data_IF_151975849939
#
_entry.id   IF_151975849939
#
_cell.length_a   1.000
_cell.length_b   1.000
_cell.length_c   1.000
_cell.angle_alpha   90.00
_cell.angle_beta   90.00
_cell.angle_gamma   90.00
#
_symmetry.space_group_name_H-M   'P 1'
#
loop_
_entity.id
_entity.type
_entity.pdbx_description
1 polymer ?
#
# COMPACT_ATOMS: atom_id res chain seq x y z
N UNK A 1 45.10 61.20 -38.93
CA UNK A 1 45.31 60.21 -37.35
C UNK A 1 44.02 58.93 -37.77
N UNK A 2 44.84 57.61 -38.34
CA UNK A 2 44.36 56.22 -38.63
C UNK A 2 43.00 56.26 -39.00
N UNK A 3 42.26 55.20 -39.87
CA UNK A 3 43.24 54.39 -40.97
C UNK A 3 42.02 53.02 -40.45
N UNK A 4 41.19 52.87 -41.55
CA UNK A 4 40.69 52.28 -42.38
C UNK A 4 41.29 50.35 -41.58
N UNK A 5 40.24 49.59 -41.75
CA UNK A 5 39.82 48.40 -42.48
C UNK A 5 38.76 47.45 -42.43
N UNK A 6 38.26 47.12 -43.60
CA UNK A 6 37.55 45.70 -44.23
C UNK A 6 38.18 44.66 -44.15
N UNK A 7 37.35 43.81 -43.76
CA UNK A 7 37.40 42.42 -44.72
C UNK A 7 38.12 41.14 -43.57
N UNK A 8 37.44 39.63 -43.69
CA UNK A 8 37.65 38.44 -43.68
C UNK A 8 38.45 37.50 -43.00
N UNK A 9 38.07 36.98 -42.11
CA UNK A 9 38.17 35.56 -41.87
C UNK A 9 38.91 34.46 -41.49
N UNK A 10 38.38 33.03 -40.88
CA UNK A 10 38.52 32.27 -39.93
C UNK A 10 38.87 32.34 -38.91
N UNK A 11 38.47 31.74 -37.69
CA UNK A 11 38.84 30.92 -36.76
C UNK A 11 37.31 29.78 -36.54
N UNK A 12 37.50 29.10 -36.60
CA UNK A 12 36.60 28.10 -35.75
C UNK A 12 36.78 28.14 -34.22
N UNK A 13 35.19 28.47 -33.36
CA UNK A 13 35.11 28.04 -32.13
C UNK A 13 33.41 27.65 -32.32
N UNK A 14 33.41 26.47 -31.78
CA UNK A 14 31.65 26.24 -31.71
C UNK A 14 31.49 26.17 -30.12
N UNK A 15 30.52 27.10 -30.16
CA UNK A 15 30.07 27.33 -28.62
C UNK A 15 28.64 27.86 -28.50
N UNK A 16 27.72 26.93 -28.74
CA UNK A 16 26.46 26.52 -28.13
C UNK A 16 26.17 26.26 -26.58
N UNK A 17 25.28 26.51 -25.99
CA UNK A 17 25.24 26.23 -24.87
C UNK A 17 24.96 24.95 -24.79
N UNK A 18 26.51 24.55 -23.92
CA UNK A 18 26.36 23.32 -23.65
C UNK A 18 25.21 22.58 -22.24
N UNK A 19 23.83 22.44 -22.94
CA UNK A 19 23.43 21.82 -21.82
C UNK A 19 23.53 20.37 -21.14
N UNK A 20 24.51 20.12 -20.66
CA UNK A 20 24.88 18.64 -20.15
C UNK A 20 23.98 18.06 -18.95
N UNK A 21 23.20 17.33 -19.92
CA UNK A 21 21.96 16.23 -19.62
C UNK A 21 22.92 15.17 -18.54
N UNK A 22 22.71 15.85 -17.06
CA UNK A 22 23.33 14.91 -16.13
C UNK A 22 22.04 13.60 -16.35
N UNK A 23 22.12 12.66 -17.02
CA UNK A 23 21.76 11.57 -16.11
C UNK A 23 22.24 10.97 -14.45
N UNK A 24 20.89 10.68 -14.12
CA UNK A 24 21.93 9.95 -12.72
C UNK A 24 22.46 8.94 -12.82
N UNK A 25 23.85 9.20 -12.98
CA UNK A 25 24.48 7.85 -12.98
C UNK A 25 24.16 6.77 -11.77
N UNK A 26 23.92 5.83 -11.60
CA UNK A 26 23.47 4.88 -10.87
C UNK A 26 25.09 4.70 -10.00
N UNK A 27 25.86 4.80 -9.85
CA UNK A 27 27.32 3.89 -9.24
C UNK A 27 26.62 2.65 -8.34
N UNK A 28 26.47 1.68 -9.17
CA UNK A 28 26.73 0.17 -8.43
C UNK A 28 28.29 0.17 -8.55
N UNK A 29 28.43 0.40 -7.27
CA UNK A 29 29.65 -0.18 -6.66
C UNK A 29 29.72 -1.54 -7.03
N UNK A 30 30.80 -2.50 -6.91
CA UNK A 30 31.14 -3.75 -6.96
C UNK A 30 30.84 -4.00 -5.48
N UNK A 31 29.66 -4.97 -5.95
CA UNK A 31 29.78 -5.84 -4.64
C UNK A 31 30.55 -6.78 -4.28
N UNK A 32 31.71 -6.45 -3.31
CA UNK A 32 32.91 -7.30 -3.10
C UNK A 32 32.07 -7.88 -1.56
N UNK A 33 32.21 -9.10 -2.02
CA UNK A 33 31.40 -10.24 -1.17
C UNK A 33 32.47 -10.26 -0.48
N UNK A 34 32.53 -10.08 1.18
CA UNK A 34 33.61 -10.43 1.75
C UNK A 34 33.50 -11.79 2.38
N UNK A 35 34.43 -12.49 2.31
CA UNK A 35 34.69 -14.06 2.65
C UNK A 35 34.37 -14.55 4.04
N UNK A 36 32.95 -15.16 4.14
CA UNK A 36 32.54 -15.17 5.84
C UNK A 36 33.22 -16.06 6.56
N UNK A 37 34.06 -15.49 7.49
CA UNK A 37 35.10 -16.05 8.68
C UNK A 37 33.98 -15.63 10.06
N UNK A 38 33.25 -16.72 10.03
CA UNK A 38 32.08 -17.27 11.16
C UNK A 38 32.65 -16.64 12.98
N UNK A 39 32.98 -15.56 13.02
CA UNK A 39 33.55 -15.74 14.62
C UNK A 39 33.05 -14.00 15.31
N UNK A 40 32.78 -13.03 14.01
CA UNK A 40 32.80 -11.78 14.46
C UNK A 40 31.07 -11.08 14.30
N UNK A 41 29.84 -11.75 13.59
CA UNK A 41 28.72 -11.47 13.06
C UNK A 41 27.93 -10.35 13.83
N UNK A 42 27.70 -10.76 15.17
CA UNK A 42 26.84 -9.93 16.44
C UNK A 42 27.22 -8.31 16.24
N UNK A 43 28.89 -8.12 15.72
CA UNK A 43 29.05 -7.19 16.11
C UNK A 43 29.80 -5.92 15.00
N UNK A 44 29.28 -7.19 13.47
CA UNK A 44 29.40 -6.54 12.34
C UNK A 44 27.79 -6.17 12.33
N UNK A 45 26.92 -6.50 12.75
CA UNK A 45 25.48 -6.50 12.83
C UNK A 45 24.99 -4.84 13.38
N UNK A 46 25.45 -5.30 14.75
CA UNK A 46 25.73 -3.99 15.45
C UNK A 46 26.00 -2.61 15.10
N UNK A 47 27.06 -2.33 14.44
CA UNK A 47 27.83 -1.53 13.35
C UNK A 47 26.96 -1.16 12.75
N UNK A 48 26.10 -1.91 11.92
CA UNK A 48 25.14 -1.71 10.75
C UNK A 48 24.00 -1.44 11.21
N UNK A 49 23.26 -1.66 12.41
CA UNK A 49 22.22 -1.13 12.52
C UNK A 49 21.64 -0.28 13.81
N UNK A 50 23.11 -0.41 14.52
CA UNK A 50 22.79 1.33 15.60
C UNK A 50 21.75 1.12 16.52
N UNK A 51 21.37 -0.38 16.91
CA UNK A 51 20.56 -0.87 18.47
C UNK A 51 21.65 -1.80 19.36
N UNK A 52 21.88 -1.42 20.21
CA UNK A 52 22.50 -2.31 21.34
C UNK A 52 21.59 -3.62 21.20
N UNK A 53 22.92 -4.56 20.74
CA UNK A 53 22.08 -6.25 20.36
C UNK A 53 22.29 -6.88 22.68
N UNK A 54 21.34 -7.32 23.21
CA UNK A 54 22.10 -7.74 24.33
C UNK A 54 22.46 -9.32 24.43
N UNK A 55 23.73 -9.61 24.67
CA UNK A 55 24.22 -10.84 24.73
C UNK A 55 23.90 -11.51 26.32
N UNK A 56 22.94 -12.86 25.75
CA UNK A 56 22.97 -13.39 27.07
C UNK A 56 23.22 -14.77 26.71
N UNK A 57 24.15 -15.77 27.24
CA UNK A 57 24.38 -17.14 26.89
C UNK A 57 23.60 -18.41 27.78
N UNK A 58 22.90 -19.05 27.06
CA UNK A 58 21.79 -20.09 28.06
C UNK A 58 21.89 -20.96 26.99
N UNK A 59 22.23 -22.20 27.37
CA UNK A 59 22.38 -23.64 27.44
C UNK A 59 20.76 -24.38 27.36
N UNK A 60 20.68 -24.30 26.10
CA UNK A 60 19.61 -25.13 25.47
C UNK A 60 18.90 -24.83 24.56
N UNK A 61 18.60 -25.89 23.70
CA UNK A 61 18.63 -25.83 22.13
C UNK A 61 19.01 -25.86 20.64
N UNK A 62 19.07 -26.66 19.71
CA UNK A 62 19.54 -26.84 18.45
C UNK A 62 20.57 -25.74 18.13
N UNK A 63 21.98 -25.62 18.10
CA UNK A 63 22.88 -23.93 17.95
C UNK A 63 22.64 -23.37 16.75
N UNK A 64 21.68 -23.71 15.72
CA UNK A 64 21.27 -22.99 14.56
C UNK A 64 19.69 -22.00 14.89
N UNK A 65 19.01 -22.55 16.16
CA UNK A 65 17.88 -21.77 16.42
C UNK A 65 17.90 -20.10 16.38
N UNK A 66 18.99 -20.10 17.04
CA UNK A 66 19.36 -18.09 17.06
C UNK A 66 19.72 -17.35 16.38
N UNK A 67 20.61 -17.99 15.49
CA UNK A 67 21.21 -17.73 14.38
C UNK A 67 20.12 -17.62 12.85
N UNK A 68 19.25 -18.44 13.09
CA UNK A 68 18.26 -18.51 12.02
C UNK A 68 17.05 -17.81 12.20
N UNK A 69 16.90 -16.95 13.29
CA UNK A 69 16.05 -15.99 14.13
C UNK A 69 16.55 -14.86 13.55
N UNK A 70 18.09 -14.61 13.98
CA UNK A 70 18.76 -13.66 13.46
C UNK A 70 18.84 -13.10 12.25
N UNK A 71 18.84 -13.99 10.92
CA UNK A 71 18.43 -14.44 9.72
C UNK A 71 17.58 -13.82 9.13
N UNK A 72 16.51 -14.06 10.20
CA UNK A 72 14.94 -13.57 9.68
C UNK A 72 14.74 -12.65 9.77
N UNK A 73 15.01 -11.87 11.15
CA UNK A 73 14.92 -10.74 11.76
C UNK A 73 15.73 -9.71 10.69
N UNK A 74 16.90 -9.91 10.21
CA UNK A 74 18.26 -9.16 9.34
C UNK A 74 17.06 -9.22 7.91
N UNK A 75 16.31 -10.21 7.23
CA UNK A 75 15.56 -10.22 6.08
C UNK A 75 14.57 -9.70 6.14
N UNK A 76 13.77 -9.49 7.51
CA UNK A 76 12.85 -8.35 7.70
C UNK A 76 12.86 -7.22 7.67
N UNK A 77 14.03 -6.92 8.57
CA UNK A 77 14.20 -5.66 8.45
C UNK A 77 14.78 -4.52 7.20
N UNK A 78 15.03 -5.63 5.97
CA UNK A 78 15.39 -5.33 4.98
C UNK A 78 14.44 -5.13 4.22
N UNK A 79 13.25 -6.03 4.11
CA UNK A 79 11.78 -5.89 3.77
C UNK A 79 11.03 -4.42 4.23
N UNK A 80 11.15 -3.97 5.36
CA UNK A 80 10.90 -3.11 6.07
C UNK A 80 11.09 -1.71 5.40
N UNK A 81 12.84 -1.51 5.44
CA UNK A 81 13.14 -0.66 4.41
C UNK A 81 13.14 -0.62 3.14
N UNK A 82 12.81 -1.44 2.51
CA UNK A 82 12.77 -1.76 0.93
C UNK A 82 10.98 -1.45 0.71
N UNK A 83 10.17 -1.91 1.32
CA UNK A 83 8.42 -1.75 1.43
C UNK A 83 8.26 -0.20 1.72
N UNK A 84 8.90 0.58 2.64
CA UNK A 84 9.28 2.34 2.67
C UNK A 84 9.40 2.86 1.23
N UNK A 85 10.80 2.82 0.83
CA UNK A 85 11.01 3.17 -0.39
C UNK A 85 10.73 3.40 -1.92
N UNK A 86 9.87 1.74 -1.82
CA UNK A 86 8.70 1.47 -2.32
C UNK A 86 7.81 2.21 -2.71
N UNK A 87 7.00 2.54 -1.02
CA UNK A 87 5.78 3.31 -1.10
C UNK A 87 6.36 4.85 -1.31
N UNK A 88 7.54 5.63 -0.91
CA UNK A 88 7.76 7.28 -1.08
C UNK A 88 8.15 7.47 -2.80
N UNK A 89 8.56 6.21 -3.63
CA UNK A 89 8.83 6.14 -4.89
C UNK A 89 7.44 6.01 -5.88
N UNK A 90 6.31 5.36 -5.30
CA UNK A 90 4.92 5.24 -5.79
C UNK A 90 4.51 6.89 -5.72
N UNK A 91 4.35 7.48 -4.28
CA UNK A 91 4.00 8.58 -4.06
C UNK A 91 4.12 9.36 -4.64
N UNK A 92 5.47 9.54 -4.72
CA UNK A 92 6.11 10.79 -6.17
C UNK A 92 5.78 10.37 -7.20
N UNK A 93 6.17 9.21 -7.58
CA UNK A 93 5.41 9.04 -9.15
C UNK A 93 3.68 9.27 -9.62
N UNK A 94 2.67 9.08 -8.44
CA UNK A 94 1.65 9.41 -8.25
C UNK A 94 1.69 11.22 -8.64
N UNK A 95 1.96 11.86 -7.67
CA UNK A 95 2.30 13.02 -7.71
C UNK A 95 2.89 13.72 -9.15
N UNK A 96 3.99 13.30 -9.87
CA UNK A 96 4.56 13.74 -10.74
C UNK A 96 3.34 13.48 -11.97
N UNK A 97 3.27 12.30 -12.28
CA UNK A 97 2.14 11.66 -13.32
C UNK A 97 0.72 12.43 -12.99
N UNK A 98 -0.16 12.91 -12.31
CA UNK A 98 -1.20 13.22 -11.83
C UNK A 98 -1.19 14.68 -12.14
N UNK A 99 0.17 15.65 -11.28
CA UNK A 99 0.32 17.06 -11.67
C UNK A 99 0.57 17.37 -13.28
N UNK A 100 1.47 16.60 -14.29
CA UNK A 100 1.78 16.46 -15.95
C UNK A 100 0.66 16.31 -16.31
N UNK A 101 -0.22 15.00 -15.97
CA UNK A 101 -1.50 15.11 -17.18
C UNK A 101 -2.48 16.01 -17.08
N UNK A 102 -2.79 16.80 -16.08
CA UNK A 102 -3.23 17.79 -15.75
C UNK A 102 -2.98 18.80 -15.96
N UNK A 103 -1.80 19.24 -16.25
CA UNK A 103 -1.10 20.48 -16.99
C UNK A 103 -1.59 20.07 -18.76
N UNK A 104 -1.05 18.81 -18.79
CA UNK A 104 -1.27 18.49 -20.66
C UNK A 104 -2.63 18.63 -20.80
N UNK A 105 -3.63 18.01 -20.23
CA UNK A 105 -4.95 18.36 -20.47
C UNK A 105 -5.48 19.91 -20.11
N UNK A 106 -4.81 20.05 -19.39
CA UNK A 106 -5.55 21.93 -19.50
C UNK A 106 -5.12 23.00 -19.98
N UNK A 107 -3.77 22.41 -20.59
CA UNK A 107 -2.72 23.34 -21.77
C UNK A 107 -3.52 22.77 -23.12
N UNK A 108 -4.02 21.40 -23.37
CA UNK A 108 -4.53 21.19 -24.68
C UNK A 108 -6.15 21.75 -24.82
N UNK A 109 -6.83 21.81 -23.58
CA UNK A 109 -8.30 22.16 -23.39
C UNK A 109 -8.02 24.10 -23.93
N UNK A 110 -6.84 25.03 -23.28
CA UNK A 110 -6.86 26.23 -23.44
C UNK A 110 -6.22 26.70 -24.78
N UNK A 111 -5.41 25.46 -25.75
CA UNK A 111 -5.07 25.76 -26.89
C UNK A 111 -6.12 25.26 -28.02
N UNK A 112 -6.91 24.46 -27.48
CA UNK A 112 -8.28 24.28 -28.30
C UNK A 112 -9.32 25.73 -28.19
N UNK A 113 -9.13 25.97 -27.24
CA UNK A 113 -9.91 27.58 -26.88
C UNK A 113 -9.77 28.50 -27.88
N UNK A 114 -8.27 28.66 -28.03
CA UNK A 114 -7.29 29.53 -28.43
C UNK A 114 -7.31 29.11 -30.56
N UNK A 115 -7.42 28.05 -30.37
CA UNK A 115 -7.48 27.54 -31.79
C UNK A 115 -8.76 28.03 -32.52
N UNK A 116 -10.30 28.31 -31.55
CA UNK A 116 -10.85 28.65 -32.13
C UNK A 116 -11.44 30.51 -32.49
N UNK A 117 -10.52 31.07 -31.89
CA UNK A 117 -10.52 32.60 -31.85
C UNK A 117 -9.36 33.33 -32.83
N UNK A 118 -8.39 32.31 -33.29
CA UNK A 118 -7.53 32.62 -34.40
C UNK A 118 -7.76 32.29 -35.74
N UNK A 119 -7.42 33.44 -36.29
CA UNK A 119 -8.38 33.20 -38.13
C UNK A 119 -7.00 31.98 -38.58
N UNK A 120 -8.32 31.39 -39.62
CA UNK A 120 -7.81 30.28 -40.21
C UNK A 120 -6.13 30.45 -41.03
N UNK A 121 -5.13 29.52 -40.85
CA UNK A 121 -4.09 29.56 -41.64
C UNK A 121 -3.02 28.60 -40.21
N UNK A 122 -1.86 29.15 -40.55
CA UNK A 122 -0.95 28.21 -40.18
C UNK A 122 -0.58 28.53 -38.54
N UNK A 123 -0.84 29.38 -37.28
CA UNK A 123 -1.10 29.37 -36.29
C UNK A 123 -2.41 28.30 -36.06
N UNK A 124 -3.34 28.64 -36.75
CA UNK A 124 -4.69 27.75 -36.19
C UNK A 124 -4.42 26.32 -35.98
N UNK A 125 -3.75 25.81 -36.97
CA UNK A 125 -3.11 24.19 -37.37
C UNK A 125 -2.11 23.88 -36.30
N UNK A 126 -1.22 25.06 -35.99
CA UNK A 126 -0.46 24.39 -35.23
C UNK A 126 -0.90 24.36 -33.53
N UNK A 127 -2.03 24.97 -33.30
CA UNK A 127 -2.26 25.26 -31.99
C UNK A 127 -3.03 23.38 -31.70
N UNK A 128 -4.21 23.04 -32.85
CA UNK A 128 -4.76 21.83 -32.79
C UNK A 128 -4.13 20.96 -32.82
N UNK A 129 -2.97 21.15 -34.00
CA UNK A 129 -1.63 19.68 -33.69
C UNK A 129 -1.45 19.87 -32.00
N UNK A 130 -0.87 20.83 -31.73
CA UNK A 130 -0.31 20.85 -30.37
C UNK A 130 -1.49 20.18 -29.40
N UNK A 131 -2.51 20.98 -29.30
CA UNK A 131 -3.85 20.08 -28.42
C UNK A 131 -4.27 19.16 -28.46
N UNK A 132 -4.33 18.56 -29.86
CA UNK A 132 -4.28 17.22 -30.19
C UNK A 132 -3.32 16.30 -29.33
N UNK A 133 -2.06 16.50 -29.36
CA UNK A 133 -0.71 15.60 -29.54
C UNK A 133 -0.98 15.98 -27.69
N UNK A 134 -1.26 16.76 -26.77
CA UNK A 134 -1.28 17.17 -26.02
C UNK A 134 -2.37 15.76 -25.21
N UNK A 135 -3.70 15.98 -25.71
CA UNK A 135 -4.59 15.39 -25.47
C UNK A 135 -4.63 13.32 -25.33
N UNK A 136 -3.45 13.23 -27.46
CA UNK A 136 -3.24 11.91 -26.92
C UNK A 136 -2.03 11.21 -25.87
N UNK A 137 -1.12 12.38 -25.58
CA UNK A 137 -0.17 12.27 -24.48
C UNK A 137 -0.97 11.66 -23.21
N UNK A 138 -1.51 12.70 -22.67
CA UNK A 138 -2.82 12.85 -21.59
C UNK A 138 -3.73 11.36 -21.66
N UNK A 139 -3.90 10.93 -22.62
CA UNK A 139 -4.64 9.53 -22.56
C UNK A 139 -3.68 8.73 -22.51
N UNK A 140 -2.89 8.26 -22.92
CA UNK A 140 -1.37 7.30 -22.92
C UNK A 140 -1.10 7.15 -21.79
N UNK A 141 -0.44 8.16 -20.94
CA UNK A 141 0.24 8.48 -19.87
C UNK A 141 -1.17 8.00 -18.85
N UNK A 142 -2.41 8.63 -18.69
CA UNK A 142 -3.56 8.02 -18.22
C UNK A 142 -3.73 6.57 -17.83
N UNK A 143 -3.79 5.92 -19.31
CA UNK A 143 -3.79 4.77 -19.57
C UNK A 143 -2.66 3.46 -18.22
N UNK A 144 -1.48 4.50 -18.58
CA UNK A 144 -0.37 3.92 -18.03
C UNK A 144 -0.61 3.76 -16.71
N UNK A 145 -1.09 5.54 -15.85
CA UNK A 145 -1.17 5.61 -14.30
C UNK A 145 -2.37 4.79 -14.01
N UNK A 146 -3.36 4.20 -14.85
CA UNK A 146 -4.23 3.75 -13.98
C UNK A 146 -4.23 2.32 -14.37
N UNK A 147 -3.27 1.97 -14.97
CA UNK A 147 -2.72 0.36 -14.58
C UNK A 147 -1.85 0.09 -13.73
N UNK A 148 -1.40 0.95 -13.32
CA UNK A 148 0.00 0.70 -12.22
C UNK A 148 -0.80 1.38 -11.06
N UNK A 149 -1.55 2.54 -11.03
CA UNK A 149 -2.26 3.11 -10.07
C UNK A 149 -1.04 3.39 -8.35
N UNK A 150 -0.39 4.08 -9.09
CA UNK A 150 0.81 4.41 -7.99
C UNK A 150 0.25 4.56 -5.92
N UNK A 151 -0.62 5.27 -6.46
CA UNK A 151 -1.24 5.74 -4.57
C UNK A 151 -1.52 4.92 -3.99
N UNK A 152 -2.46 3.71 -5.10
CA UNK A 152 -3.21 2.39 -4.11
C UNK A 152 -1.94 1.38 -3.64
N UNK A 153 -1.24 1.22 -4.60
CA UNK A 153 0.33 0.52 -4.48
C UNK A 153 0.93 1.03 -3.26
N UNK A 154 1.30 2.12 -3.17
CA UNK A 154 2.08 3.11 -2.12
C UNK A 154 1.60 2.43 -0.92
N UNK A 155 0.53 2.88 -0.63
CA UNK A 155 -0.85 2.18 0.69
C UNK A 155 -0.49 1.01 0.87
N UNK A 156 -0.65 -0.01 -0.09
CA UNK A 156 -0.03 -1.43 0.03
C UNK A 156 1.41 -1.75 0.82
N UNK A 157 2.24 -0.68 0.10
CA UNK A 157 3.59 -0.99 0.48
C UNK A 157 3.32 -0.78 1.60
N UNK A 158 3.03 0.48 2.18
CA UNK A 158 2.96 1.11 3.69
C UNK A 158 2.45 0.23 4.89
N UNK A 159 1.25 -0.37 4.62
CA UNK A 159 0.97 -1.14 4.93
C UNK A 159 1.54 -2.73 5.61
N UNK A 160 2.74 -3.21 4.32
CA UNK A 160 3.49 -4.04 4.06
C UNK A 160 4.51 -4.13 4.82
N UNK A 161 4.92 -2.32 4.97
CA UNK A 161 6.18 -2.36 5.91
C UNK A 161 5.82 -2.42 7.07
N UNK A 162 4.33 -1.96 7.81
CA UNK A 162 4.25 -1.93 9.17
C UNK A 162 3.91 -3.03 9.73
N UNK A 163 3.67 -4.29 8.84
CA UNK A 163 3.48 -5.90 9.35
C UNK A 163 4.77 -6.32 9.32
N UNK A 164 5.86 -6.48 8.49
CA UNK A 164 6.97 -6.56 8.27
C UNK A 164 7.96 -6.05 9.96
N UNK A 165 7.23 -4.43 10.44
CA UNK A 165 7.76 -4.07 11.29
C UNK A 165 7.37 -4.58 12.91
N UNK A 166 6.21 -5.11 12.77
CA UNK A 166 5.60 -5.57 13.61
C UNK A 166 5.98 -7.37 14.13
N UNK A 167 6.60 -7.87 12.77
CA UNK A 167 7.04 -9.18 12.84
C UNK A 167 8.36 -9.01 13.65
N UNK A 168 8.91 -7.82 13.04
CA UNK A 168 10.51 -8.02 13.65
C UNK A 168 10.42 -7.65 14.92
N UNK A 169 9.37 -6.86 15.61
CA UNK A 169 9.54 -6.69 17.02
C UNK A 169 8.92 -7.92 17.82
N UNK A 170 8.22 -8.73 17.46
CA UNK A 170 8.19 -9.84 17.53
C UNK A 170 8.90 -10.90 17.87
N UNK A 171 9.92 -11.04 16.83
CA UNK A 171 11.20 -11.99 17.00
C UNK A 171 12.21 -10.95 17.88
N UNK A 172 12.33 -10.23 17.61
CA UNK A 172 12.68 -9.56 18.77
C UNK A 172 12.58 -9.77 20.47
N UNK A 173 11.11 -9.78 20.70
CA UNK A 173 10.81 -9.61 21.95
C UNK A 173 11.29 -11.43 22.20
N UNK A 174 11.02 -12.59 21.43
CA UNK A 174 11.19 -13.77 21.51
C UNK A 174 12.57 -13.73 21.75
N UNK A 175 13.51 -13.24 21.10
CA UNK A 175 14.86 -13.48 21.43
C UNK A 175 15.42 -13.18 22.97
N UNK A 176 14.70 -11.72 22.93
CA UNK A 176 14.68 -11.15 24.37
C UNK A 176 14.05 -11.63 25.50
N UNK A 177 13.19 -12.76 25.51
CA UNK A 177 12.43 -13.51 26.47
C UNK A 177 13.53 -15.05 26.59
N UNK A 178 14.46 -15.22 25.89
CA UNK A 178 15.83 -16.05 26.41
C UNK A 178 14.96 -18.00 26.16
N UNK A 179 14.01 -18.11 25.50
CA UNK A 179 14.25 -19.39 25.47
C UNK A 179 13.61 -19.45 23.94
N UNK A 180 13.77 -19.08 22.76
CA UNK A 180 13.11 -19.46 21.41
C UNK A 180 13.25 -20.93 21.05
N UNK A 181 12.42 -21.75 20.33
CA UNK A 181 12.82 -22.95 20.08
C UNK A 181 12.80 -23.08 18.60
N UNK A 182 12.77 -23.97 17.89
CA UNK A 182 12.44 -24.46 16.28
C UNK A 182 10.73 -23.92 15.86
N UNK A 183 9.97 -24.14 16.68
CA UNK A 183 8.71 -23.88 16.32
C UNK A 183 8.89 -22.14 16.32
N UNK A 184 9.49 -21.19 17.06
CA UNK A 184 9.42 -19.84 16.64
C UNK A 184 9.62 -19.72 15.47
N UNK A 185 11.29 -20.17 15.06
CA UNK A 185 11.70 -20.12 13.71
C UNK A 185 10.92 -20.69 12.55
N UNK A 186 9.90 -21.71 12.58
CA UNK A 186 8.93 -21.70 11.27
C UNK A 186 8.06 -21.17 11.73
N UNK A 187 6.94 -20.50 12.71
CA UNK A 187 6.35 -19.43 13.08
C UNK A 187 7.14 -17.96 12.31
N UNK A 188 7.76 -17.63 12.31
CA UNK A 188 8.33 -16.65 11.97
C UNK A 188 8.49 -16.60 10.61
N UNK A 189 9.26 -17.28 9.78
CA UNK A 189 8.85 -18.29 8.66
C UNK A 189 7.97 -18.23 7.71
N UNK A 190 6.60 -18.62 8.53
CA UNK A 190 5.26 -19.00 8.01
C UNK A 190 5.32 -17.21 7.49
N UNK A 191 5.29 -16.56 8.58
CA UNK A 191 4.75 -15.42 8.77
C UNK A 191 5.73 -14.25 7.60
N UNK A 192 6.90 -14.34 7.27
CA UNK A 192 7.57 -13.78 6.68
C UNK A 192 6.75 -14.18 4.83
N UNK A 193 6.34 -15.58 4.69
CA UNK A 193 6.53 -16.15 3.67
C UNK A 193 4.43 -15.55 3.23
N UNK A 194 4.03 -15.49 4.12
CA UNK A 194 2.57 -14.64 3.92
C UNK A 194 2.17 -13.35 4.41
N UNK A 195 3.24 -12.87 4.63
CA UNK A 195 3.23 -11.49 4.17
C UNK A 195 3.80 -11.12 2.34
N UNK A 196 4.97 -12.08 2.46
CA UNK A 196 5.33 -11.93 0.89
C UNK A 196 4.29 -12.45 -0.16
N UNK A 197 3.38 -13.33 0.49
CA UNK A 197 2.42 -13.71 -0.59
C UNK A 197 1.46 -12.46 -0.25
N UNK A 198 0.82 -11.72 0.58
CA UNK A 198 -0.19 -10.80 0.25
C UNK A 198 0.22 -10.03 -0.04
N UNK A 199 1.42 -9.43 0.18
CA UNK A 199 2.03 -7.59 -0.58
C UNK A 199 3.09 -8.22 -1.39
N UNK A 200 2.80 -9.19 -2.44
CA UNK A 200 4.14 -9.29 -3.48
C UNK A 200 4.30 -8.10 -3.82
N UNK A 201 6.05 -8.09 -4.19
CA UNK A 201 6.48 -7.22 -4.82
C UNK A 201 7.08 -7.59 -5.75
N UNK A 202 7.00 -6.17 -6.60
CA UNK A 202 6.74 -6.18 -7.92
C UNK A 202 7.87 -7.30 -9.05
N UNK A 203 9.23 -7.99 -8.11
CA UNK A 203 9.83 -9.05 -9.07
C UNK A 203 8.89 -9.99 -9.08
N UNK A 204 7.68 -10.59 -8.13
CA UNK A 204 6.51 -11.08 -8.78
C UNK A 204 5.68 -11.11 -9.57
N UNK A 205 5.54 -11.49 -10.83
CA UNK A 205 4.77 -10.75 -11.78
C UNK A 205 2.99 -11.08 -11.79
N UNK A 206 2.94 -11.52 -10.20
CA UNK A 206 1.32 -11.06 -9.99
C UNK A 206 1.20 -9.87 -9.01
N UNK A 207 0.89 -9.09 -9.57
CA UNK A 207 0.33 -7.46 -8.64
C UNK A 207 -0.94 -8.01 -7.91
N UNK A 208 -1.38 -7.45 -7.00
CA UNK A 208 -2.67 -7.68 -6.65
C UNK A 208 -3.72 -6.88 -7.89
N UNK A 209 -5.01 -7.36 -7.77
CA UNK A 209 -5.87 -7.28 -9.12
C UNK A 209 -6.16 -5.69 -8.49
N UNK A 210 -6.12 -4.80 -9.19
CA UNK A 210 -6.01 -3.09 -9.00
C UNK A 210 -8.10 -3.33 -8.33
N UNK A 211 -8.50 -4.39 -9.59
CA UNK A 211 -10.10 -4.19 -9.37
C UNK A 211 -10.59 -5.80 -9.27
N UNK A 212 -10.63 -6.44 -7.87
CA UNK A 212 -10.95 -7.62 -8.19
C UNK A 212 -13.06 -7.17 -8.05
N UNK A 213 -13.30 -8.52 -8.72
CA UNK A 213 -14.26 -8.85 -8.40
C UNK A 213 -15.46 -8.66 -7.65
N UNK A 214 -14.58 -9.27 -6.27
CA UNK A 214 -15.39 -9.17 -5.39
C UNK A 214 -14.14 -8.37 -3.90
N UNK A 215 -15.16 -7.55 -3.43
CA UNK A 215 -14.21 -6.75 -1.66
C UNK A 215 -14.08 -8.11 -0.91
N UNK A 216 -12.67 -8.30 -0.55
CA UNK A 216 -12.70 -9.72 0.24
C UNK A 216 -11.91 -8.53 1.53
N UNK A 217 -11.89 -8.92 2.66
CA UNK A 217 -11.02 -8.15 3.98
C UNK A 217 -9.94 -8.91 3.28
N UNK A 218 -8.60 -8.30 3.50
CA UNK A 218 -7.04 -8.50 3.00
C UNK A 218 -6.77 -9.88 4.49
N UNK A 219 -6.23 -10.19 3.94
CA UNK A 219 -5.54 -11.58 4.91
C UNK A 219 -4.22 -11.88 4.41
N UNK A 220 -3.43 -11.32 5.58
CA UNK A 220 -1.95 -11.42 5.77
C UNK A 220 -1.15 -11.76 6.46
N UNK A 221 -2.19 -13.16 7.28
CA UNK A 221 -1.68 -14.58 8.32
C UNK A 221 -1.83 -15.80 7.71
N UNK A 222 -0.87 -16.54 8.39
CA UNK A 222 -1.00 -17.76 7.73
C UNK A 222 -1.96 -18.32 8.63
N UNK A 223 -2.67 -19.64 7.93
CA UNK A 223 -3.65 -20.26 8.32
C UNK A 223 -3.21 -20.36 10.04
N UNK A 224 -3.88 -20.35 10.94
CA UNK A 224 -3.49 -20.48 12.16
C UNK A 224 -3.74 -22.36 12.31
N UNK A 225 -2.19 -22.35 12.42
CA UNK A 225 -2.13 -24.26 12.49
C UNK A 225 -2.56 -24.47 14.12
N UNK A 226 -3.00 -25.36 14.70
CA UNK A 226 -3.51 -25.97 15.73
C UNK A 226 -2.25 -26.18 16.13
N UNK A 227 -1.99 -25.54 17.52
CA UNK A 227 -0.74 -25.34 18.07
C UNK A 227 -0.37 -27.08 18.98
N UNK A 228 0.49 -27.64 18.54
CA UNK A 228 0.92 -29.03 18.95
C UNK A 228 1.45 -29.05 20.37
N UNK A 229 0.49 -29.34 21.12
CA UNK A 229 1.35 -29.06 22.53
C UNK A 229 2.75 -30.52 22.63
N UNK A 230 3.62 -29.97 23.65
CA UNK A 230 4.75 -30.74 24.09
C UNK A 230 3.96 -31.38 25.40
N UNK A 231 3.46 -32.65 25.53
CA UNK A 231 3.23 -33.36 26.68
C UNK A 231 4.23 -33.30 27.88
N UNK A 232 3.95 -32.13 28.75
CA UNK A 232 5.09 -32.57 29.91
C UNK A 232 4.59 -30.95 30.96
N UNK A 233 3.98 -30.12 31.10
CA UNK A 233 3.01 -28.90 31.86
C UNK A 233 1.87 -29.79 32.48
N UNK A 234 1.51 -30.18 33.36
CA UNK A 234 0.20 -29.92 34.13
C UNK A 234 -0.08 -28.69 33.83
N UNK A 235 -1.36 -28.21 33.32
CA UNK A 235 -1.60 -27.04 33.72
C UNK A 235 -3.22 -27.29 34.24
N UNK A 236 -3.16 -28.11 35.43
CA UNK A 236 -4.16 -27.77 36.42
C UNK A 236 -4.92 -26.65 36.74
N UNK A 237 -4.90 -25.61 36.13
CA UNK A 237 -5.02 -24.47 36.72
C UNK A 237 -6.11 -23.23 35.43
N UNK A 238 -7.20 -23.01 35.88
CA UNK A 238 -7.97 -22.13 34.71
C UNK A 238 -7.44 -21.48 33.97
N UNK A 239 -7.48 -21.28 32.66
CA UNK A 239 -6.40 -20.20 31.97
C UNK A 239 -7.02 -19.51 31.68
N UNK A 240 -7.87 -18.22 32.87
CA UNK A 240 -8.05 -17.46 32.63
C UNK A 240 -9.18 -17.45 32.11
N UNK A 241 -10.00 -18.03 31.59
CA UNK A 241 -11.37 -18.39 30.86
C UNK A 241 -12.51 -18.86 31.85
N UNK A 242 -13.34 -17.85 31.85
CA UNK A 242 -14.55 -18.51 32.47
C UNK A 242 -16.23 -18.72 31.11
N UNK A 243 -16.86 -19.14 31.79
CA UNK A 243 -18.51 -19.08 30.70
C UNK A 243 -18.78 -17.29 30.22
N UNK A 244 -18.85 -16.60 31.55
CA UNK A 244 -18.53 -15.12 31.16
C UNK A 244 -18.17 -14.53 30.12
N UNK A 245 -16.69 -14.74 29.92
CA UNK A 245 -15.36 -14.13 29.55
C UNK A 245 -16.08 -14.96 27.84
N UNK A 246 -16.04 -16.19 27.80
CA UNK A 246 -16.28 -16.62 26.26
C UNK A 246 -17.73 -16.44 25.61
N UNK A 247 -19.11 -16.40 26.61
CA UNK A 247 -19.99 -15.05 25.79
C UNK A 247 -20.04 -13.93 25.73
N UNK A 248 -19.26 -13.17 26.34
CA UNK A 248 -18.47 -11.64 26.01
C UNK A 248 -17.92 -11.72 24.61
N UNK A 249 -17.03 -12.16 24.47
CA UNK A 249 -16.02 -12.31 23.36
C UNK A 249 -17.10 -13.03 21.97
N UNK A 250 -17.55 -13.92 22.19
CA UNK A 250 -18.86 -14.17 21.28
C UNK A 250 -19.55 -12.80 20.71
N UNK A 251 -19.67 -12.16 21.57
CA UNK A 251 -21.11 -11.36 21.47
C UNK A 251 -19.92 -9.91 20.76
N UNK A 252 -19.19 -9.48 21.58
CA UNK A 252 -17.85 -8.92 20.73
C UNK A 252 -17.76 -9.22 19.15
N UNK A 253 -17.71 -10.44 19.14
CA UNK A 253 -17.25 -11.03 17.50
C UNK A 253 -18.75 -11.16 16.79
N UNK A 254 -19.90 -11.42 17.18
CA UNK A 254 -21.42 -10.72 16.78
C UNK A 254 -21.60 -8.88 16.01
N UNK A 255 -21.05 -8.20 17.23
CA UNK A 255 -20.99 -6.56 16.75
C UNK A 255 -19.86 -5.97 15.69
N UNK A 256 -18.67 -7.04 15.69
CA UNK A 256 -17.34 -6.06 15.01
C UNK A 256 -18.14 -7.17 13.27
N UNK A 257 -18.71 -7.95 13.46
CA UNK A 257 -19.46 -8.86 12.04
C UNK A 257 -20.27 -8.05 11.23
N UNK A 258 -21.72 -7.77 12.44
CA UNK A 258 -22.80 -6.83 11.88
C UNK A 258 -22.74 -5.19 11.49
N UNK A 259 -21.44 -5.04 12.35
CA UNK A 259 -21.50 -3.57 12.30
C UNK A 259 -20.10 -3.04 11.11
N UNK A 260 -18.87 -3.46 12.08
CA UNK A 260 -17.65 -2.51 11.97
C UNK A 260 -17.44 -3.27 10.70
N UNK A 261 -17.23 -4.79 10.93
CA UNK A 261 -16.95 -5.72 8.75
C UNK A 261 -17.70 -5.51 8.05
N UNK A 262 -18.84 -5.71 7.93
CA UNK A 262 -19.87 -5.48 6.98
C UNK A 262 -20.16 -4.16 6.38
N UNK A 263 -19.73 -2.95 6.87
CA UNK A 263 -19.57 -1.59 6.82
C UNK A 263 -18.20 -1.51 6.16
N UNK A 264 -16.93 -1.60 6.94
CA UNK A 264 -15.78 -1.77 5.71
C UNK A 264 -16.48 -2.45 4.33
N UNK A 265 -16.38 -3.23 4.20
CA UNK A 265 -16.76 -4.11 2.75
C UNK A 265 -17.67 -3.25 2.19
N UNK A 266 -18.78 -3.03 2.90
CA UNK A 266 -19.98 -2.24 1.66
C UNK A 266 -19.15 -0.42 1.34
N UNK A 267 -18.53 0.08 1.87
CA UNK A 267 -17.59 0.81 1.89
C UNK A 267 -16.83 0.66 0.77
N UNK A 268 -15.45 -0.26 0.64
CA UNK A 268 -14.71 -0.72 -0.02
C UNK A 268 -15.44 -1.09 -1.27
N UNK A 269 -16.82 -1.12 -1.37
CA UNK A 269 -17.58 -1.76 -2.86
C UNK A 269 -18.06 0.07 -3.17
N UNK A 270 -18.24 0.19 -2.77
CA UNK A 270 -18.45 1.73 -3.08
C UNK A 270 -17.58 2.84 -3.77
N UNK A 271 -15.97 2.42 -2.91
CA UNK A 271 -15.26 3.25 -3.43
C UNK A 271 -14.52 2.39 -4.28
N UNK A 272 -14.18 1.08 -4.43
CA UNK A 272 -13.65 0.34 -5.87
C UNK A 272 -15.34 0.74 -6.83
N UNK A 273 -16.28 0.84 -6.84
CA UNK A 273 -17.18 1.61 -8.00
C UNK A 273 -16.70 2.66 -8.57
N UNK A 274 -16.46 3.89 -7.85
CA UNK A 274 -16.03 4.94 -7.80
C UNK A 274 -14.46 4.92 -8.63
N UNK A 275 -13.62 4.38 -8.05
CA UNK A 275 -11.76 3.80 -8.35
C UNK A 275 -12.23 3.62 -9.84
N UNK A 276 -13.22 2.66 -10.15
CA UNK A 276 -13.69 1.96 -11.47
C UNK A 276 -14.06 3.10 -13.04
N UNK A 277 -15.42 3.85 -12.32
CA UNK A 277 -15.72 4.90 -12.93
C UNK A 277 -14.68 5.51 -13.53
N UNK A 278 -14.01 6.33 -12.18
CA UNK A 278 -13.29 7.45 -12.93
C UNK A 278 -11.58 6.92 -13.40
N UNK A 279 -11.21 5.72 -13.60
CA UNK A 279 -9.95 4.96 -13.95
C UNK A 279 -10.46 5.21 -15.54
N UNK A 280 -11.60 4.95 -16.01
CA UNK A 280 -12.33 4.85 -17.26
C UNK A 280 -12.45 5.75 -17.94
N UNK A 281 -13.33 7.07 -17.32
CA UNK A 281 -13.52 8.24 -17.60
C UNK A 281 -12.50 9.51 -17.96
N UNK A 282 -11.51 9.15 -17.04
CA UNK A 282 -9.93 9.95 -17.49
C UNK A 282 -9.78 9.87 -19.21
N UNK A 283 -9.22 8.83 -19.15
CA UNK A 283 -8.88 8.40 -20.45
C UNK A 283 -10.11 8.85 -21.80
N UNK A 284 -11.34 8.30 -21.70
CA UNK A 284 -12.33 8.67 -22.15
C UNK A 284 -12.78 9.95 -22.83
N UNK A 285 -12.39 11.26 -21.10
CA UNK A 285 -12.55 12.70 -21.52
C UNK A 285 -11.28 12.96 -22.82
N UNK A 286 -10.34 12.71 -22.25
CA UNK A 286 -9.02 13.39 -22.99
C UNK A 286 -9.33 12.42 -24.27
N UNK A 287 -9.82 11.30 -24.62
CA UNK A 287 -9.78 11.06 -26.14
C UNK A 287 -11.01 11.50 -26.74
N UNK A 288 -11.85 12.57 -26.24
CA UNK A 288 -12.25 13.24 -26.81
C UNK A 288 -12.18 14.53 -26.80
N UNK A 289 -11.35 15.00 -25.89
CA UNK A 289 -10.62 16.22 -26.16
C UNK A 289 -9.88 15.74 -27.21
N UNK A 290 -9.14 15.41 -27.58
CA UNK A 290 -8.63 14.94 -28.85
C UNK A 290 -8.98 15.10 -29.87
N UNK A 291 -10.71 14.49 -29.87
CA UNK A 291 -11.21 13.97 -30.89
C UNK A 291 -12.17 15.73 -31.67
N UNK A 292 -12.44 16.48 -29.95
CA UNK A 292 -12.81 17.74 -30.56
C UNK A 292 -11.64 18.73 -31.27
N UNK A 293 -10.71 18.66 -30.58
CA UNK A 293 -9.34 19.49 -31.17
C UNK A 293 -9.27 19.48 -32.05
N UNK A 294 -9.25 18.18 -32.71
CA UNK A 294 -9.18 17.91 -34.33
C UNK A 294 -10.01 17.92 -35.12
N UNK A 295 -11.60 18.46 -34.72
CA UNK A 295 -12.02 18.98 -35.52
C UNK A 295 -12.43 20.39 -35.28
N UNK A 296 -11.68 21.32 -34.74
CA UNK A 296 -11.67 22.67 -34.63
C UNK A 296 -11.35 22.93 -36.26
N UNK A 297 -11.92 24.34 -37.01
CA UNK A 297 -12.03 24.57 -37.62
C UNK A 297 -12.07 24.15 -38.98
N UNK A 298 -12.38 22.52 -38.95
CA UNK A 298 -13.46 22.37 -39.99
C UNK A 298 -15.08 22.30 -40.18
N UNK A 299 -15.69 22.47 -39.40
CA UNK A 299 -16.85 22.84 -39.75
C UNK A 299 -17.26 24.04 -39.14
N UNK A 300 -18.46 24.80 -39.48
CA UNK A 300 -18.82 25.98 -39.29
C UNK A 300 -19.94 26.10 -37.96
N UNK A 301 -19.84 25.18 -37.09
CA UNK A 301 -20.39 24.67 -35.77
C UNK A 301 -19.29 24.90 -34.45
N UNK A 302 -20.01 25.03 -33.86
CA UNK A 302 -18.78 25.52 -32.16
C UNK A 302 -18.71 24.11 -31.41
N UNK A 303 -19.39 23.13 -31.47
CA UNK A 303 -19.96 21.84 -30.83
C UNK A 303 -18.10 21.17 -30.22
N UNK A 304 -17.10 21.21 -31.52
CA UNK A 304 -16.13 20.11 -31.33
C UNK A 304 -15.41 21.62 -30.63
N UNK A 305 -15.30 22.52 -30.70
CA UNK A 305 -14.55 23.25 -29.49
C UNK A 305 -14.91 22.93 -28.29
N UNK A 306 -16.23 23.13 -28.11
CA UNK A 306 -16.72 22.95 -26.89
C UNK A 306 -16.55 21.54 -26.02
N UNK A 307 -16.39 20.47 -26.78
CA UNK A 307 -15.89 19.35 -27.01
C UNK A 307 -14.55 19.13 -26.34
N UNK A 308 -13.96 19.61 -26.95
CA UNK A 308 -12.37 19.88 -27.02
C UNK A 308 -11.97 20.59 -25.92
N UNK A 309 -12.68 21.82 -25.16
CA UNK A 309 -12.14 22.06 -24.51
C UNK A 309 -13.07 21.72 -22.87
N UNK A 310 -14.23 21.18 -23.10
CA UNK A 310 -15.10 20.82 -21.74
C UNK A 310 -14.58 19.42 -21.10
N UNK A 311 -14.35 18.73 -22.50
CA UNK A 311 -13.95 17.35 -22.26
C UNK A 311 -12.76 17.00 -21.28
N UNK A 312 -10.95 18.13 -22.01
CA UNK A 312 -10.03 18.62 -21.46
C UNK A 312 -10.58 18.45 -19.88
N UNK A 313 -10.75 19.88 -19.92
CA UNK A 313 -11.52 20.92 -18.43
C UNK A 313 -11.89 19.24 -17.23
N UNK A 314 -12.81 18.50 -17.60
CA UNK A 314 -13.39 17.67 -17.10
C UNK A 314 -12.42 16.39 -16.49
N UNK A 315 -11.41 16.04 -17.60
CA UNK A 315 -11.13 14.84 -17.79
C UNK A 315 -9.93 15.31 -16.20
N UNK A 316 -9.56 16.47 -15.92
CA UNK A 316 -8.60 17.57 -15.26
C UNK A 316 -9.08 16.87 -13.74
N UNK A 317 -10.66 17.65 -13.69
CA UNK A 317 -11.48 17.05 -12.40
C UNK A 317 -11.06 15.95 -11.94
N UNK A 318 -11.67 14.87 -13.43
CA UNK A 318 -11.76 13.64 -13.01
C UNK A 318 -10.46 12.68 -12.53
N UNK A 319 -9.49 13.26 -12.97
CA UNK A 319 -7.85 12.89 -12.78
C UNK A 319 -7.28 13.27 -11.21
N UNK A 320 -7.94 14.60 -11.35
CA UNK A 320 -7.74 14.94 -9.70
C UNK A 320 -8.14 14.62 -8.21
N UNK A 321 -9.60 14.25 -8.66
CA UNK A 321 -10.57 13.31 -7.82
C UNK A 321 -10.34 11.86 -7.99
N UNK A 322 -9.95 11.05 -8.72
CA UNK A 322 -9.15 10.06 -9.10
C UNK A 322 -7.73 9.93 -8.34
N UNK A 323 -6.57 10.26 -8.63
CA UNK A 323 -5.59 10.13 -7.94
C UNK A 323 -4.87 11.31 -7.24
N UNK A 324 -5.44 12.56 -7.26
CA UNK A 324 -5.34 13.68 -6.16
C UNK A 324 -5.96 13.38 -4.97
N UNK A 325 -7.34 12.98 -4.68
CA UNK A 325 -8.38 12.33 -4.05
C UNK A 325 -7.96 11.01 -3.44
N UNK A 326 -6.83 10.44 -3.75
CA UNK A 326 -6.38 9.33 -3.51
C UNK A 326 -7.37 7.86 -3.08
N UNK A 327 -8.33 7.88 -4.21
CA UNK A 327 -9.16 7.05 -4.07
C UNK A 327 -9.24 5.57 -4.01
N UNK A 328 -7.91 4.91 -4.48
CA UNK A 328 -6.95 3.79 -4.64
C UNK A 328 -6.78 3.63 -3.29
N UNK A 329 -6.00 4.12 -2.73
CA UNK A 329 -5.71 4.33 -0.83
C UNK A 329 -7.07 4.40 -0.07
N UNK A 330 -7.96 5.36 -0.66
CA UNK A 330 -9.24 4.94 0.49
C UNK A 330 -10.09 3.65 0.35
N UNK A 331 -9.73 3.11 -0.95
CA UNK A 331 -10.39 1.79 -1.42
C UNK A 331 -9.36 0.50 -0.27
N UNK A 332 -8.05 0.70 -0.36
CA UNK A 332 -7.39 0.19 0.22
C UNK A 332 -7.35 -0.24 1.80
N UNK A 333 -7.93 1.56 2.44
CA UNK A 333 -7.96 1.26 3.88
C UNK A 333 -9.29 0.65 4.22
N UNK A 334 -10.52 1.17 3.40
CA UNK A 334 -11.39 -0.34 3.78
C UNK A 334 -11.27 -1.40 3.99
N UNK A 335 -10.80 -2.05 2.67
CA UNK A 335 -10.00 -3.38 2.32
C UNK A 335 -9.19 -3.99 3.78
N UNK A 336 -8.46 -2.83 4.55
CA UNK A 336 -7.56 -3.23 5.23
C UNK A 336 -8.16 -3.50 6.58
N UNK A 337 -8.89 -2.32 6.77
CA UNK A 337 -9.82 -2.20 8.38
C UNK A 337 -10.91 -3.53 7.87
N UNK A 338 -11.11 -4.09 6.92
CA UNK A 338 -12.41 -5.33 6.94
C UNK A 338 -11.22 -6.33 7.49
N UNK A 339 -10.03 -6.27 6.94
CA UNK A 339 -9.33 -7.44 7.08
C UNK A 339 -8.56 -7.53 8.61
N UNK A 340 -8.66 -6.34 8.78
CA UNK A 340 -8.21 -6.22 10.78
C UNK A 340 -9.52 -6.60 11.36
N UNK A 341 -10.65 -6.06 11.18
CA UNK A 341 -11.71 -7.22 11.92
C UNK A 341 -11.79 -8.46 11.44
N UNK A 342 -11.65 -8.89 10.68
CA UNK A 342 -11.52 -10.19 10.00
C UNK A 342 -10.41 -11.13 10.92
N UNK A 343 -9.63 -10.09 11.28
CA UNK A 343 -8.33 -10.86 11.49
C UNK A 343 -8.98 -11.47 13.51
N UNK A 344 -9.17 -9.73 13.97
CA UNK A 344 -9.78 -9.64 15.25
C UNK A 344 -10.77 -11.05 15.28
N UNK A 345 -11.85 -11.59 14.53
CA UNK A 345 -12.92 -12.68 14.31
C UNK A 345 -12.29 -14.24 14.54
N UNK A 346 -11.48 -13.98 13.61
CA UNK A 346 -10.72 -15.53 13.60
C UNK A 346 -9.89 -15.41 14.71
N UNK A 347 -9.53 -14.99 15.61
CA UNK A 347 -8.55 -14.63 16.46
C UNK A 347 -9.79 -15.26 18.20
N UNK A 348 -10.80 -14.51 17.79
CA UNK A 348 -11.56 -15.04 19.28
C UNK A 348 -11.88 -16.04 18.57
N UNK A 349 -12.51 -16.58 17.54
CA UNK A 349 -12.96 -17.46 17.28
C UNK A 349 -12.73 -18.94 17.68
N UNK A 350 -11.21 -19.18 16.79
CA UNK A 350 -10.28 -20.07 17.05
C UNK A 350 -10.20 -20.29 18.77
N UNK A 351 -10.25 -19.39 19.21
CA UNK A 351 -9.53 -19.37 20.77
C UNK A 351 -10.95 -20.09 21.53
N UNK A 352 -12.03 -19.44 21.15
CA UNK A 352 -13.05 -19.92 21.82
C UNK A 352 -13.54 -21.06 21.85
N UNK A 353 -13.40 -22.02 20.28
CA UNK A 353 -13.90 -23.10 19.63
C UNK A 353 -12.97 -24.12 20.18
N UNK A 354 -11.59 -23.93 20.78
CA UNK A 354 -10.42 -24.86 20.96
C UNK A 354 -10.99 -25.14 22.45
N UNK A 355 -10.92 -26.52 22.48
CA UNK A 355 -11.44 -27.51 23.67
C UNK A 355 -10.69 -27.45 24.56
N UNK A 356 -8.99 -27.63 24.07
CA UNK A 356 -7.95 -27.75 24.89
C UNK A 356 -7.52 -26.51 25.66
N UNK A 357 -7.98 -26.73 26.94
CA UNK A 357 -7.76 -25.33 27.92
C UNK A 357 -6.00 -24.31 27.68
N UNK A 358 -4.89 -25.43 27.83
CA UNK A 358 -3.44 -25.17 27.15
C UNK A 358 -3.12 -24.84 25.79
N UNK A 359 -4.28 -25.12 25.00
CA UNK A 359 -3.77 -24.43 23.92
C UNK A 359 -4.63 -23.06 23.20
N UNK A 360 -5.35 -22.99 24.30
CA UNK A 360 -5.74 -21.64 24.45
C UNK A 360 -4.77 -20.28 24.99
N UNK A 361 -4.85 -19.31 24.36
CA UNK A 361 -4.08 -18.12 24.48
C UNK A 361 -4.96 -17.80 26.44
N UNK A 362 -4.67 -17.20 27.18
CA UNK A 362 -5.12 -17.21 28.15
C UNK A 362 -6.02 -15.75 28.05
N UNK A 363 -7.06 -16.01 28.75
CA UNK A 363 -8.18 -15.44 28.76
C UNK A 363 -8.04 -13.79 28.89
N UNK A 364 -7.50 -13.56 30.26
CA UNK A 364 -7.30 -12.46 30.71
C UNK A 364 -6.20 -11.44 29.44
N UNK A 365 -4.95 -11.72 29.16
CA UNK A 365 -3.89 -11.54 28.30
C UNK A 365 -4.52 -11.21 26.72
N UNK A 366 -6.02 -12.21 26.52
CA UNK A 366 -6.68 -12.10 25.43
C UNK A 366 -7.28 -10.69 25.01
N UNK A 367 -8.42 -10.22 26.19
CA UNK A 367 -8.73 -9.36 26.65
C UNK A 367 -8.64 -8.88 26.12
N UNK A 368 -7.15 -8.15 27.19
CA UNK A 368 -6.51 -6.59 27.25
C UNK A 368 -5.90 -6.46 25.78
N UNK A 369 -5.30 -7.51 25.21
CA UNK A 369 -4.89 -7.40 23.49
C UNK A 369 -6.02 -6.76 22.89
N UNK A 370 -7.23 -7.71 22.88
CA UNK A 370 -8.36 -6.75 22.06
C UNK A 370 -8.81 -5.63 22.72
N UNK A 371 -8.81 -5.62 23.68
CA UNK A 371 -9.34 -4.12 24.06
C UNK A 371 -8.38 -3.03 23.48
N UNK A 372 -6.71 -3.18 23.84
CA UNK A 372 -6.32 -2.53 22.89
C UNK A 372 -5.61 -2.35 21.59
N UNK A 373 -6.07 -3.28 20.87
CA UNK A 373 -6.06 -3.24 19.18
C UNK A 373 -7.60 -2.84 18.80
N UNK A 374 -8.48 -2.47 19.69
CA UNK A 374 -9.66 -1.97 19.22
C UNK A 374 -9.72 -0.53 20.13
N UNK A 375 -8.68 -0.10 20.22
CA UNK A 375 -8.55 1.24 20.71
C UNK A 375 -8.95 1.34 21.99
N UNK A 376 -10.04 0.53 22.55
CA UNK A 376 -11.18 0.37 24.21
C UNK A 376 -10.40 0.00 25.41
N UNK A 377 -10.91 0.69 26.51
CA UNK A 377 -11.01 0.20 27.73
C UNK A 377 -11.05 -1.34 28.25
N UNK A 378 -10.62 -1.88 29.18
CA UNK A 378 -11.37 -3.32 29.28
C UNK A 378 -12.80 -2.89 29.55
N UNK A 379 -13.07 -1.85 30.29
CA UNK A 379 -14.78 -1.84 31.05
C UNK A 379 -15.39 -1.34 29.51
N UNK A 380 -15.32 -0.84 28.64
CA UNK A 380 -15.50 -0.46 27.19
C UNK A 380 -15.92 -1.45 26.46
N UNK A 381 -14.76 -2.38 26.66
CA UNK A 381 -15.43 -3.47 25.72
C UNK A 381 -16.54 -4.32 26.19
N UNK A 382 -16.45 -4.69 27.53
CA UNK A 382 -17.23 -5.06 28.15
C UNK A 382 -18.76 -4.67 28.05
N UNK A 383 -18.60 -3.09 27.99
CA UNK A 383 -19.87 -2.28 27.73
C UNK A 383 -20.54 -2.75 25.82
N UNK A 384 -19.73 -2.38 25.15
CA UNK A 384 -19.35 -3.31 23.93
C UNK A 384 -20.76 -4.57 24.03
N UNK A 385 -20.10 -5.88 24.62
CA UNK A 385 -20.52 -7.38 25.06
C UNK A 385 -21.97 -7.03 25.81
N UNK A 386 -22.07 -6.35 26.63
CA UNK A 386 -23.17 -6.13 27.20
C UNK A 386 -24.16 -5.17 26.39
N UNK A 387 -23.77 -4.61 25.25
CA UNK A 387 -24.70 -3.49 24.66
C UNK A 387 -25.48 -4.68 23.56
N UNK A 388 -24.57 -5.46 22.90
CA UNK A 388 -24.98 -6.69 21.66
C UNK A 388 -25.64 -7.67 22.58
N UNK A 389 -25.68 -7.88 23.75
CA UNK A 389 -26.23 -8.82 24.34
C UNK A 389 -28.31 -8.55 24.68
N UNK A 390 -28.31 -7.05 25.00
CA UNK A 390 -29.38 -6.59 24.77
C UNK A 390 -30.22 -5.92 23.24
N UNK A 391 -29.20 -5.90 22.41
CA UNK A 391 -29.65 -6.04 21.37
C UNK A 391 -30.34 -6.94 20.84
N UNK A 392 -29.54 -7.84 20.97
CA UNK A 392 -29.96 -9.55 20.58
C UNK A 392 -31.00 -10.30 21.15
N UNK A 393 -31.24 -9.72 22.42
CA UNK A 393 -32.14 -9.91 23.12
C UNK A 393 -33.73 -9.14 22.80
N UNK A 394 -33.46 -8.07 22.31
CA UNK A 394 -34.42 -7.48 21.96
C UNK A 394 -35.00 -7.67 20.55
N UNK A 395 -34.01 -8.17 19.90
CA UNK A 395 -34.58 -8.30 18.34
C UNK A 395 -35.13 -9.64 18.36
N UNK A 396 -34.64 -10.58 19.63
CA UNK A 396 -35.39 -11.82 19.82
C UNK A 396 -37.18 -11.52 20.40
N UNK A 397 -37.10 -10.79 20.70
CA UNK A 397 -38.85 -10.53 21.37
C UNK A 397 -39.56 -9.85 19.91
N UNK A 398 -39.60 -9.35 18.88
CA UNK A 398 -40.04 -8.78 17.86
C UNK A 398 -40.46 -9.75 16.63
N UNK A 399 -39.51 -10.89 17.24
CA UNK A 399 -39.94 -12.42 16.09
C UNK A 399 -40.69 -13.53 17.05
#
# INVERSE_FOLDING_TARGET
>A
MAGLEVSSSLLFSKTGPRWTLTAPRVHLSPVCLPKLSGKNLPDELEKRTGYPIARHTTKSSDPNVIPKLYAIMEAVADRVEMHNNIGEQRDNWNRLLSTSINAMALTGATMTGLAATVAEGEPCIALKLSSTVLYVAATGLLLVMNKNQPSQLAEEQRNAARLFKQLYFRIQTTLSLGKPDISDVNEAMEKVLALDKAYPLPLMGSMLEKFPSEVEPARWWPKQRQKQVFPGGNTEGNNGWNRKLEEEMKQIVGVLKKKDLAEYIDLGKKALKLNKMLATSGPLLTLLGALGSSCVGTTHCSWPVMIGVVAGAMATVVNSVEHGGQVGMVFEMYRGNAGFFKLIEETIMSNVSEKDVGRRENGEILEMKLALQLGRSLSELKQLAAIAETTEESASKLF
#
